data_IF_031587711900
#
_entry.id   IF_031587711900
#
_cell.length_a   1.000
_cell.length_b   1.000
_cell.length_c   1.000
_cell.angle_alpha   90.00
_cell.angle_beta   90.00
_cell.angle_gamma   90.00
#
_symmetry.space_group_name_H-M   'P 1'
#
loop_
_entity.id
_entity.type
_entity.pdbx_description
1 polymer ?
#
# COMPACT_ATOMS: atom_id res chain seq x y z
N UNK A 1 -9.55 27.69 2.77
CA UNK A 1 -10.63 28.06 2.35
C UNK A 1 -11.55 26.76 1.53
N UNK A 2 -12.96 27.17 1.54
CA UNK A 2 -13.83 25.99 0.37
C UNK A 2 -13.58 25.88 -0.87
N UNK A 3 -13.84 25.44 -1.21
CA UNK A 3 -14.20 25.46 -2.32
C UNK A 3 -15.55 24.94 -2.83
N UNK A 4 -16.45 25.33 -2.58
CA UNK A 4 -17.97 25.25 -3.08
C UNK A 4 -18.59 25.21 -5.09
N UNK A 5 -19.04 24.48 -5.56
CA UNK A 5 -19.18 24.12 -7.01
C UNK A 5 -20.68 24.19 -6.81
N UNK A 6 -21.73 25.44 -6.98
CA UNK A 6 -22.80 25.33 -7.27
C UNK A 6 -23.60 24.52 -8.38
N UNK A 7 -24.12 24.07 -8.06
CA UNK A 7 -24.90 23.38 -9.71
C UNK A 7 -26.20 24.19 -9.31
N UNK A 8 -26.70 24.47 -10.26
CA UNK A 8 -28.33 25.22 -10.52
C UNK A 8 -29.32 24.33 -10.74
N UNK A 9 -30.51 24.50 -10.06
CA UNK A 9 -31.84 24.96 -10.07
C UNK A 9 -32.05 24.62 -11.78
N UNK A 10 -33.46 23.69 -11.90
CA UNK A 10 -34.53 23.86 -12.59
C UNK A 10 -35.64 22.43 -12.32
N UNK A 11 -36.60 22.31 -11.79
CA UNK A 11 -38.01 21.82 -11.79
C UNK A 11 -38.72 22.19 -12.91
N UNK A 12 -39.21 20.99 -13.55
CA UNK A 12 -41.25 21.49 -14.02
C UNK A 12 -41.49 19.52 -13.96
N UNK A 13 -42.66 19.27 -13.04
CA UNK A 13 -43.78 18.25 -12.41
C UNK A 13 -44.42 18.15 -14.01
N UNK A 14 -45.27 16.51 -13.65
CA UNK A 14 -46.52 16.68 -14.39
C UNK A 14 -46.32 15.49 -15.54
N UNK A 15 -46.82 14.38 -16.05
CA UNK A 15 -47.83 13.65 -14.97
C UNK A 15 -48.46 12.10 -15.51
N UNK A 16 -48.09 11.50 -15.09
CA UNK A 16 -49.49 10.18 -14.13
C UNK A 16 -50.05 9.24 -15.71
N UNK A 17 -50.35 8.35 -14.91
CA UNK A 17 -50.93 6.89 -15.79
C UNK A 17 -50.13 6.02 -17.01
N UNK A 18 -50.24 4.80 -16.60
CA UNK A 18 -51.05 3.56 -16.04
C UNK A 18 -51.03 2.36 -17.09
N UNK A 19 -50.31 1.34 -15.90
CA UNK A 19 -50.43 -0.30 -15.92
C UNK A 19 -50.81 -0.58 -17.85
N UNK A 20 -50.01 -1.83 -17.49
CA UNK A 20 -50.35 -2.96 -18.17
C UNK A 20 -49.31 -4.29 -18.26
N UNK A 21 -49.75 -5.41 -17.63
CA UNK A 21 -49.19 -6.62 -17.56
C UNK A 21 -48.91 -7.41 -18.86
N UNK A 22 -48.02 -8.50 -18.76
CA UNK A 22 -47.75 -10.29 -19.69
C UNK A 22 -47.13 -9.66 -20.81
N UNK A 23 -46.43 -10.39 -21.23
CA UNK A 23 -45.67 -11.75 -21.04
C UNK A 23 -44.54 -12.23 -21.78
N UNK A 24 -43.82 -12.89 -20.77
CA UNK A 24 -42.57 -14.12 -21.62
C UNK A 24 -42.05 -13.87 -22.23
N UNK A 25 -40.28 -14.19 -21.99
CA UNK A 25 -39.23 -15.05 -22.83
C UNK A 25 -38.46 -14.28 -23.89
N UNK A 26 -36.88 -13.80 -23.49
CA UNK A 26 -35.66 -14.48 -23.77
C UNK A 26 -34.71 -13.81 -23.54
N UNK A 27 -34.28 -15.09 -23.10
CA UNK A 27 -32.28 -15.18 -23.20
C UNK A 27 -31.37 -14.09 -23.43
N UNK A 28 -30.62 -13.87 -22.54
CA UNK A 28 -29.62 -12.55 -22.51
C UNK A 28 -28.91 -12.63 -21.29
N UNK A 29 -28.45 -13.49 -20.76
CA UNK A 29 -27.46 -13.23 -19.35
C UNK A 29 -26.08 -12.76 -19.69
N UNK A 30 -26.62 -11.40 -19.60
CA UNK A 30 -25.10 -10.18 -19.48
C UNK A 30 -24.21 -10.77 -18.10
N UNK A 31 -23.01 -11.47 -18.71
CA UNK A 31 -22.25 -11.61 -17.15
C UNK A 31 -21.98 -10.31 -16.45
N UNK A 32 -22.76 -9.91 -15.55
CA UNK A 32 -22.79 -8.60 -14.36
C UNK A 32 -21.31 -8.28 -14.15
N UNK A 33 -20.54 -7.34 -14.42
CA UNK A 33 -19.45 -7.14 -14.14
C UNK A 33 -19.37 -7.50 -12.14
N UNK A 34 -18.72 -8.55 -11.67
CA UNK A 34 -18.54 -8.92 -10.60
C UNK A 34 -17.68 -7.54 -10.16
N UNK A 35 -18.59 -6.50 -9.18
CA UNK A 35 -18.23 -5.44 -8.51
C UNK A 35 -17.23 -6.84 -6.99
N UNK A 36 -15.94 -6.34 -7.43
CA UNK A 36 -15.33 -7.17 -6.59
C UNK A 36 -15.59 -6.45 -5.12
N UNK A 37 -16.79 -6.92 -4.41
CA UNK A 37 -17.38 -6.45 -2.94
C UNK A 37 -15.92 -6.92 -2.16
N UNK A 38 -15.05 -5.63 -2.03
CA UNK A 38 -13.89 -5.47 -0.97
C UNK A 38 -14.41 -5.67 0.45
N UNK A 39 -14.44 -6.84 0.89
CA UNK A 39 -14.34 -7.64 2.12
C UNK A 39 -14.06 -5.85 3.05
N UNK A 40 -14.33 -5.43 3.82
CA UNK A 40 -14.02 -4.53 4.49
C UNK A 40 -14.12 -5.31 6.32
N UNK A 41 -12.80 -5.92 6.06
CA UNK A 41 -12.63 -7.06 7.36
C UNK A 41 -11.63 -5.82 8.21
N UNK A 42 -12.13 -5.46 8.96
CA UNK A 42 -11.89 -4.75 10.25
C UNK A 42 -10.49 -5.59 10.84
N UNK A 43 -9.46 -5.08 10.58
CA UNK A 43 -8.31 -5.05 11.30
C UNK A 43 -7.46 -3.45 10.76
N UNK A 44 -6.92 -3.12 12.23
CA UNK A 44 -6.26 -1.83 11.67
C UNK A 44 -5.03 -1.89 11.14
N UNK A 45 -4.73 -2.55 9.85
CA UNK A 45 -3.76 -2.59 8.33
C UNK A 45 -3.36 -1.41 8.35
N UNK A 46 -2.14 -0.94 8.87
CA UNK A 46 -1.69 0.06 7.91
C UNK A 46 -1.93 0.23 6.58
N UNK A 47 -1.75 -0.20 5.82
CA UNK A 47 -1.54 -0.61 4.09
C UNK A 47 -2.62 -1.34 3.66
N UNK A 48 -3.05 -1.17 2.28
CA UNK A 48 -4.06 -1.77 1.77
C UNK A 48 -3.14 -3.02 1.09
N UNK A 49 -4.23 -3.72 1.02
CA UNK A 49 -3.16 -5.52 0.64
C UNK A 49 -2.52 -5.62 -0.99
N UNK A 50 -3.15 -4.78 -1.82
CA UNK A 50 -2.64 -4.47 -2.59
C UNK A 50 -1.17 -3.78 -3.15
N UNK A 51 -1.40 -2.81 -1.84
CA UNK A 51 0.01 -2.32 -1.67
C UNK A 51 1.65 -3.15 -0.88
N UNK A 52 1.26 -3.80 -0.23
CA UNK A 52 1.62 -4.90 0.18
C UNK A 52 1.82 -6.44 -0.69
N UNK A 53 0.99 -6.78 -1.43
CA UNK A 53 1.50 -7.48 -2.33
C UNK A 53 2.43 -6.94 -3.21
N UNK A 54 2.34 -5.88 -3.56
CA UNK A 54 3.36 -4.92 -4.45
C UNK A 54 4.50 -5.00 -3.79
N UNK A 55 4.70 -4.70 -2.37
CA UNK A 55 5.55 -4.37 -1.97
C UNK A 55 6.99 -5.57 -1.14
N UNK A 56 5.79 -7.04 -1.53
CA UNK A 56 6.88 -8.15 -1.44
C UNK A 56 7.13 -8.06 -2.67
N UNK A 57 6.43 -7.90 -3.96
CA UNK A 57 7.34 -7.89 -5.34
C UNK A 57 8.42 -7.43 -5.30
N UNK A 58 8.42 -6.42 -4.72
CA UNK A 58 9.66 -5.61 -5.02
C UNK A 58 10.88 -6.00 -4.15
N UNK A 59 10.94 -6.70 -3.20
CA UNK A 59 11.70 -6.98 -2.30
C UNK A 59 11.70 -8.78 -1.96
N UNK A 60 12.40 -9.68 -3.53
CA UNK A 60 12.01 -11.37 -3.18
C UNK A 60 12.67 -11.40 -1.75
N UNK A 61 11.81 -12.65 -1.43
CA UNK A 61 12.59 -13.17 -0.14
C UNK A 61 13.01 -12.43 1.38
N UNK A 62 12.15 -11.09 1.62
CA UNK A 62 12.57 -10.41 2.51
C UNK A 62 11.51 -11.04 3.91
N UNK A 63 10.02 -11.66 3.55
CA UNK A 63 9.97 -12.33 4.44
C UNK A 63 10.83 -13.67 5.29
N UNK A 64 11.46 -14.33 4.23
CA UNK A 64 12.41 -15.45 4.77
C UNK A 64 13.25 -15.11 5.96
N UNK A 65 14.21 -13.61 5.36
CA UNK A 65 15.34 -13.00 5.66
C UNK A 65 14.79 -12.78 7.05
N UNK A 66 13.44 -12.07 7.22
CA UNK A 66 12.78 -11.83 8.64
C UNK A 66 12.65 -12.81 9.24
N UNK A 67 12.39 -13.73 8.65
CA UNK A 67 12.04 -15.16 9.71
C UNK A 67 13.31 -15.66 10.34
N UNK A 68 14.43 -15.53 9.83
CA UNK A 68 15.94 -15.67 9.74
C UNK A 68 16.16 -15.29 10.97
N UNK A 69 15.91 -14.01 10.73
CA UNK A 69 16.60 -13.43 11.75
C UNK A 69 15.83 -12.87 13.31
N UNK A 70 14.53 -13.25 12.90
CA UNK A 70 13.40 -13.50 14.34
C UNK A 70 14.20 -15.03 15.18
N UNK A 71 14.07 -15.75 14.05
CA UNK A 71 14.94 -17.38 14.88
C UNK A 71 15.89 -17.50 15.22
N UNK A 72 16.98 -16.80 15.16
CA UNK A 72 18.12 -16.39 15.46
C UNK A 72 18.12 -15.76 16.37
N UNK A 73 17.57 -14.63 16.59
CA UNK A 73 17.35 -13.99 17.91
C UNK A 73 16.50 -14.46 18.89
N UNK A 74 15.54 -15.67 18.91
CA UNK A 74 14.96 -16.52 19.56
C UNK A 74 16.00 -17.09 20.10
N UNK A 75 17.17 -18.05 19.34
CA UNK A 75 17.52 -18.62 19.49
C UNK A 75 18.98 -18.21 20.59
N UNK A 76 19.57 -17.18 20.18
CA UNK A 76 20.34 -16.49 20.69
C UNK A 76 19.86 -16.00 22.29
N UNK A 77 18.85 -15.72 22.27
CA UNK A 77 18.30 -15.21 23.56
C UNK A 77 17.68 -16.16 24.64
N UNK A 78 17.80 -17.68 23.85
CA UNK A 78 17.56 -18.96 24.79
C UNK A 78 18.53 -18.99 25.49
N UNK A 79 19.72 -18.92 24.29
CA UNK A 79 21.36 -19.43 24.93
C UNK A 79 21.93 -18.12 25.81
N UNK A 80 21.10 -17.01 25.87
CA UNK A 80 21.98 -16.34 26.88
C UNK A 80 21.02 -16.44 28.33
N UNK A 81 19.95 -16.60 27.93
CA UNK A 81 18.87 -16.80 29.27
C UNK A 81 19.80 -18.25 29.80
N UNK A 82 19.60 -19.33 29.29
CA UNK A 82 20.46 -20.67 29.99
C UNK A 82 22.22 -20.26 30.79
N UNK A 83 22.71 -19.61 29.76
CA UNK A 83 24.38 -19.27 30.13
C UNK A 83 24.29 -18.18 31.57
N UNK A 84 23.85 -17.30 31.35
CA UNK A 84 22.90 -16.64 32.65
C UNK A 84 23.06 -16.78 33.97
N UNK A 85 22.00 -17.92 33.91
CA UNK A 85 21.50 -18.68 35.23
C UNK A 85 23.16 -19.77 35.68
N UNK A 86 23.43 -20.05 34.43
CA UNK A 86 24.40 -20.87 34.54
C UNK A 86 26.03 -20.27 35.34
N UNK A 87 25.98 -18.82 34.66
CA UNK A 87 27.24 -18.18 34.41
C UNK A 87 27.00 -17.46 36.19
N UNK A 88 25.28 -17.27 37.28
CA UNK A 88 25.11 -17.05 38.02
C UNK A 88 25.40 -17.74 38.95
N UNK A 89 25.26 -19.42 38.38
CA UNK A 89 25.47 -20.19 39.68
C UNK A 89 26.63 -20.25 39.49
N UNK A 90 27.69 -20.35 38.38
CA UNK A 90 29.15 -20.47 38.65
C UNK A 90 29.80 -19.70 39.58
N UNK A 91 29.59 -18.22 39.45
CA UNK A 91 29.59 -17.14 40.10
C UNK A 91 29.85 -16.97 41.86
N UNK A 92 28.53 -18.12 42.27
CA UNK A 92 28.22 -18.40 43.40
C UNK A 92 28.62 -19.04 44.13
N UNK A 93 29.46 -20.05 43.40
CA UNK A 93 29.97 -20.99 43.55
C UNK A 93 29.38 -22.51 43.83
N UNK A 94 28.20 -22.32 42.97
CA UNK A 94 26.70 -23.37 43.28
C UNK A 94 27.21 -24.86 42.37
N UNK A 95 28.40 -24.29 41.40
CA UNK A 95 28.37 -25.27 40.43
C UNK A 95 30.09 -25.42 41.28
N UNK A 96 30.34 -27.31 40.07
CA UNK A 96 31.04 -27.78 41.03
C UNK A 96 32.64 -27.38 40.50
N UNK A 97 33.58 -28.01 40.65
CA UNK A 97 35.20 -27.46 39.77
C UNK A 97 35.30 -27.80 38.61
N UNK A 98 34.29 -28.74 38.03
CA UNK A 98 34.28 -28.97 36.57
C UNK A 98 33.48 -27.51 35.98
N UNK A 99 32.97 -26.62 36.36
CA UNK A 99 32.49 -25.70 35.66
C UNK A 99 33.75 -24.93 35.38
N UNK A 100 34.20 -24.32 33.98
CA UNK A 100 35.06 -23.10 33.18
C UNK A 100 34.02 -21.80 33.34
N UNK A 101 34.89 -20.81 34.07
CA UNK A 101 33.61 -19.64 33.92
C UNK A 101 34.04 -18.71 32.34
N UNK A 102 35.81 -18.87 32.12
CA UNK A 102 36.02 -18.43 30.85
C UNK A 102 35.45 -19.26 29.68
N UNK A 103 34.96 -19.63 29.43
CA UNK A 103 34.12 -20.65 28.40
C UNK A 103 32.48 -20.32 28.56
N UNK A 104 31.98 -20.03 29.60
CA UNK A 104 30.98 -19.60 29.92
C UNK A 104 30.96 -18.14 29.24
N UNK A 105 31.88 -17.29 29.98
CA UNK A 105 31.94 -15.90 29.30
C UNK A 105 31.69 -15.35 28.03
N UNK A 106 32.74 -16.99 27.29
CA UNK A 106 32.85 -16.75 25.83
C UNK A 106 31.46 -16.71 25.02
N UNK A 107 30.91 -17.89 25.44
CA UNK A 107 29.45 -18.30 25.27
C UNK A 107 28.49 -17.20 25.40
N UNK A 108 28.60 -16.15 26.56
CA UNK A 108 27.64 -15.35 26.71
C UNK A 108 27.98 -13.98 25.78
N UNK A 109 29.21 -13.90 25.53
CA UNK A 109 29.68 -12.51 24.78
C UNK A 109 29.24 -13.08 23.41
N UNK A 110 29.50 -14.43 22.81
CA UNK A 110 28.73 -14.36 21.02
C UNK A 110 27.32 -14.50 21.17
N UNK A 111 26.35 -14.97 22.59
CA UNK A 111 25.00 -14.41 22.46
C UNK A 111 24.64 -13.13 22.37
N UNK A 112 25.30 -12.34 23.26
CA UNK A 112 25.01 -11.02 22.86
C UNK A 112 25.20 -10.25 21.83
N UNK A 113 26.77 -10.83 21.17
CA UNK A 113 27.11 -10.09 19.91
C UNK A 113 26.13 -10.18 19.19
N UNK A 114 25.77 -11.66 19.07
CA UNK A 114 24.61 -11.79 18.19
C UNK A 114 23.19 -11.24 17.79
N UNK A 115 22.92 -11.05 19.27
CA UNK A 115 21.60 -10.07 19.63
C UNK A 115 21.77 -9.00 19.30
N UNK A 116 22.62 -8.17 19.29
CA UNK A 116 23.28 -7.11 18.54
C UNK A 116 23.25 -6.37 17.33
N UNK A 117 23.98 -7.52 16.76
CA UNK A 117 24.04 -7.44 15.28
C UNK A 117 22.81 -7.98 14.49
N UNK A 118 22.34 -8.84 14.77
CA UNK A 118 21.08 -9.06 14.44
C UNK A 118 19.92 -8.29 14.57
N UNK A 119 19.83 -7.93 15.92
CA UNK A 119 18.76 -6.61 16.12
C UNK A 119 19.28 -5.64 15.29
N UNK A 120 20.64 -5.29 15.24
CA UNK A 120 20.40 -3.90 14.30
C UNK A 120 20.27 -4.19 12.50
N UNK A 121 20.63 -5.49 12.22
CA UNK A 121 20.37 -5.66 10.89
C UNK A 121 18.29 -6.27 10.79
N UNK A 122 17.72 -6.48 11.91
CA UNK A 122 16.39 -6.46 11.48
C UNK A 122 15.78 -5.03 11.71
N UNK A 123 16.22 -4.12 12.39
CA UNK A 123 15.92 -2.72 12.64
C UNK A 123 16.16 -2.12 11.62
N UNK A 124 17.03 -2.62 10.89
CA UNK A 124 17.29 -1.79 9.82
C UNK A 124 16.35 -2.20 8.54
N UNK A 125 15.95 -3.40 8.23
CA UNK A 125 15.31 -4.05 7.15
C UNK A 125 13.84 -3.46 7.43
N UNK A 126 13.10 -3.48 8.66
CA UNK A 126 12.16 -3.19 9.39
C UNK A 126 11.36 -1.55 8.56
N UNK A 127 12.53 -0.61 8.40
CA UNK A 127 12.99 0.89 8.62
C UNK A 127 13.27 0.73 6.88
N UNK A 128 13.45 -0.02 6.40
CA UNK A 128 13.40 -0.04 4.92
C UNK A 128 12.01 -0.36 4.14
N UNK A 129 11.32 -1.41 4.87
CA UNK A 129 10.02 -1.86 4.42
C UNK A 129 9.05 -1.23 4.81
N UNK A 130 9.47 0.11 5.95
CA UNK A 130 8.29 0.74 6.49
C UNK A 130 8.50 2.14 5.15
N UNK A 131 9.65 1.94 4.82
CA UNK A 131 9.90 3.49 3.54
C UNK A 131 9.24 3.08 2.53
N UNK A 132 9.05 2.05 2.07
CA UNK A 132 8.62 1.20 0.85
C UNK A 132 7.13 1.07 0.79
N UNK A 133 6.98 0.76 1.83
CA UNK A 133 4.76 0.64 2.30
C UNK A 133 4.96 2.21 2.04
N UNK A 134 5.24 3.16 2.79
CA UNK A 134 4.77 4.60 3.00
C UNK A 134 4.69 5.45 1.24
N UNK A 135 5.69 5.15 0.45
CA UNK A 135 6.05 5.69 -0.77
C UNK A 135 5.22 5.15 -1.37
N UNK A 136 4.96 3.46 -1.30
CA UNK A 136 3.90 2.97 -2.00
C UNK A 136 2.38 3.41 -1.80
N UNK A 137 1.79 3.88 -0.61
CA UNK A 137 0.90 3.99 0.08
C UNK A 137 0.36 5.49 -0.58
N UNK A 138 1.40 6.31 -0.86
CA UNK A 138 1.23 7.74 -1.49
C UNK A 138 0.54 7.04 -2.87
N UNK A 139 1.53 6.68 -3.65
CA UNK A 139 0.82 6.30 -5.00
C UNK A 139 -0.18 5.23 -4.79
N UNK A 140 -0.84 4.58 -4.48
CA UNK A 140 -2.21 3.87 -4.32
C UNK A 140 -3.21 4.99 -3.84
N UNK A 141 -2.49 6.16 -3.41
CA UNK A 141 -3.69 7.21 -2.61
C UNK A 141 -3.89 8.01 -3.92
N UNK A 142 -2.84 8.54 -4.69
CA UNK A 142 -2.47 8.94 -5.86
C UNK A 142 -3.90 8.78 -7.09
N UNK A 143 -3.20 7.30 -7.34
CA UNK A 143 -3.83 6.46 -7.99
C UNK A 143 -5.70 6.43 -7.83
N UNK A 144 -5.83 6.59 -6.55
CA UNK A 144 -7.60 6.04 -6.51
C UNK A 144 -8.24 7.70 -6.31
N UNK A 145 -7.44 8.91 -6.78
CA UNK A 145 -8.19 9.91 -7.14
C UNK A 145 -9.69 9.92 -7.93
N UNK A 146 -10.69 10.68 -8.03
CA UNK A 146 -11.60 10.79 -8.91
C UNK A 146 -10.92 11.74 -10.06
N UNK A 147 -11.27 11.62 -10.99
CA UNK A 147 -11.29 12.25 -12.33
C UNK A 147 -12.52 12.52 -12.62
N UNK A 148 -13.33 13.59 -13.64
CA UNK A 148 -14.49 13.77 -14.00
C UNK A 148 -13.90 14.12 -15.04
N UNK A 149 -14.52 13.34 -16.35
CA UNK A 149 -14.20 13.94 -17.56
C UNK A 149 -15.37 14.74 -18.32
N UNK A 150 -15.06 15.69 -18.93
CA UNK A 150 -16.04 16.21 -19.47
C UNK A 150 -17.69 15.75 -20.24
N UNK A 151 -17.79 14.75 -19.91
CA UNK A 151 -18.86 13.75 -20.46
C UNK A 151 -19.33 13.36 -19.06
N UNK A 152 -18.92 13.98 -17.89
CA UNK A 152 -19.58 13.49 -16.99
C UNK A 152 -19.49 12.21 -16.24
N UNK A 153 -18.68 11.29 -16.76
CA UNK A 153 -18.26 9.90 -16.25
C UNK A 153 -16.89 10.36 -15.45
N UNK A 154 -17.09 9.59 -14.28
CA UNK A 154 -16.15 9.80 -13.25
C UNK A 154 -15.31 8.54 -13.46
N UNK A 155 -13.94 8.78 -13.16
CA UNK A 155 -12.99 7.56 -13.79
C UNK A 155 -11.54 7.65 -12.55
N UNK A 156 -10.45 6.96 -12.22
CA UNK A 156 -9.72 6.95 -11.12
C UNK A 156 -8.40 7.72 -11.70
N UNK A 157 -7.79 8.11 -11.63
CA UNK A 157 -5.77 8.33 -11.95
C UNK A 157 -5.68 6.93 -12.30
N UNK A 158 -5.87 5.97 -11.36
CA UNK A 158 -5.04 4.78 -11.58
C UNK A 158 -5.31 4.02 -12.99
N UNK A 159 -6.67 3.76 -13.63
CA UNK A 159 -7.22 3.43 -14.68
C UNK A 159 -6.47 3.76 -15.77
N UNK A 160 -6.31 5.01 -15.67
CA UNK A 160 -5.52 5.78 -17.02
C UNK A 160 -4.17 4.87 -17.36
N UNK A 161 -3.28 4.63 -15.95
CA UNK A 161 -2.05 3.88 -16.20
C UNK A 161 -1.92 3.05 -17.24
N UNK A 162 -0.90 3.25 -17.77
CA UNK A 162 -0.37 2.25 -18.95
C UNK A 162 -1.50 2.54 -20.36
N UNK A 163 -2.22 3.41 -20.41
CA UNK A 163 -3.19 3.74 -21.33
C UNK A 163 -3.00 5.32 -21.64
N UNK A 164 -2.81 5.95 -20.79
CA UNK A 164 -2.60 7.05 -21.18
C UNK A 164 -1.84 8.10 -20.37
N UNK A 165 -0.81 8.91 -20.77
CA UNK A 165 -0.36 10.05 -20.06
C UNK A 165 -1.17 11.50 -19.39
N UNK A 166 -1.35 11.48 -18.27
CA UNK A 166 -2.05 12.23 -17.75
C UNK A 166 -1.27 13.60 -17.74
N UNK A 167 -1.65 14.84 -18.21
CA UNK A 167 -1.23 15.92 -18.44
C UNK A 167 -2.25 17.15 -17.05
N UNK A 168 -1.65 17.30 -15.95
CA UNK A 168 -2.49 18.44 -14.98
C UNK A 168 -1.95 20.02 -15.44
N UNK A 169 -3.20 20.69 -15.98
CA UNK A 169 -3.17 22.18 -15.95
C UNK A 169 -3.90 23.09 -14.84
N UNK A 170 -2.51 23.44 -14.20
CA UNK A 170 -2.63 24.39 -12.99
C UNK A 170 -2.00 26.08 -13.16
N UNK A 171 -3.37 26.69 -12.58
CA UNK A 171 -2.93 27.93 -13.11
C UNK A 171 -4.29 29.39 -12.68
N UNK A 172 -4.02 30.42 -13.26
CA UNK A 172 -5.07 31.28 -13.33
C UNK A 172 -6.07 30.90 -14.31
N UNK A 173 -7.07 30.73 -14.49
CA UNK A 173 -8.47 30.52 -15.38
C UNK A 173 -7.79 31.49 -16.67
N UNK A 174 -7.92 32.54 -16.52
CA UNK A 174 -7.10 32.76 -18.00
C UNK A 174 -6.38 32.39 -18.73
N UNK A 175 -5.16 31.75 -17.98
CA UNK A 175 -3.87 30.89 -18.63
C UNK A 175 -4.26 29.68 -18.79
N UNK A 176 -4.81 28.77 -17.58
CA UNK A 176 -5.63 28.18 -18.38
C UNK A 176 -6.36 27.58 -19.03
N UNK A 177 -7.53 28.58 -19.45
CA UNK A 177 -8.03 28.74 -20.80
C UNK A 177 -7.40 28.94 -22.13
N UNK A 178 -6.34 29.69 -22.17
CA UNK A 178 -5.46 29.72 -23.06
C UNK A 178 -4.93 28.45 -23.06
N UNK A 179 -3.74 28.05 -22.51
CA UNK A 179 -3.21 26.61 -22.59
C UNK A 179 -4.02 25.53 -23.21
N UNK A 180 -5.47 25.53 -22.46
CA UNK A 180 -6.46 24.94 -23.17
C UNK A 180 -6.76 24.97 -24.55
N UNK A 181 -6.98 26.34 -24.99
CA UNK A 181 -6.96 26.52 -26.24
C UNK A 181 -6.22 26.32 -27.53
N UNK A 182 -4.90 26.85 -27.18
CA UNK A 182 -3.29 26.05 -28.10
C UNK A 182 -3.18 24.38 -27.89
N UNK A 183 -4.12 23.49 -26.50
CA UNK A 183 -4.07 22.62 -26.71
C UNK A 183 -4.93 21.66 -27.86
N UNK A 184 -5.65 22.79 -27.63
CA UNK A 184 -7.21 21.97 -28.74
C UNK A 184 -6.08 21.54 -29.94
N UNK A 185 -5.43 23.18 -30.83
CA UNK A 185 -5.09 22.88 -31.69
C UNK A 185 -4.09 21.88 -31.84
N UNK A 186 -3.94 21.11 -30.90
CA UNK A 186 -2.64 19.71 -31.13
C UNK A 186 -3.56 19.03 -30.82
N UNK A 187 -4.70 18.65 -30.95
CA UNK A 187 -5.87 17.44 -30.30
C UNK A 187 -5.45 16.43 -30.81
N UNK A 188 -5.48 16.25 -32.14
CA UNK A 188 -4.92 14.61 -32.49
C UNK A 188 -3.34 14.50 -32.69
N UNK A 189 -2.25 15.20 -32.73
CA UNK A 189 -1.23 14.89 -32.10
C UNK A 189 -1.25 14.40 -30.57
N UNK A 190 -2.10 14.93 -29.73
CA UNK A 190 -1.85 14.49 -28.52
C UNK A 190 -2.81 13.07 -28.25
N UNK A 191 -3.77 12.95 -28.85
CA UNK A 191 -4.59 11.79 -29.17
C UNK A 191 -3.72 10.65 -29.54
N UNK A 192 -2.84 11.04 -31.10
CA UNK A 192 -2.00 9.70 -31.51
C UNK A 192 -0.66 9.13 -30.56
N UNK A 193 -0.33 10.42 -29.11
CA UNK A 193 0.60 10.16 -28.57
C UNK A 193 0.26 9.35 -26.95
N UNK A 194 -1.11 9.18 -27.02
CA UNK A 194 -2.16 9.05 -25.59
C UNK A 194 -2.17 9.74 -24.80
N UNK A 195 -2.02 11.09 -24.54
CA UNK A 195 -1.86 12.36 -23.94
C UNK A 195 -2.88 12.59 -23.37
N UNK A 196 -3.42 12.63 -22.28
CA UNK A 196 -4.63 12.86 -21.40
C UNK A 196 -4.46 14.52 -20.56
N UNK A 197 -4.94 15.45 -21.01
CA UNK A 197 -4.96 16.61 -20.48
C UNK A 197 -6.36 16.67 -19.15
N UNK A 198 -5.80 16.98 -18.22
CA UNK A 198 -6.71 17.30 -16.88
C UNK A 198 -6.49 18.86 -16.33
#
# INVERSE_FOLDING_TARGET
>A
VPFVVSAVQKESQMDSNQSAQETSSSTGQQPQPQRVQRSQGSSRTKYALNTKLRGEATAPFRTVRLFGFGALMASAGLGLAINSIQLLAGLSGAKGPSFDLGEALQSEAIDLGALVLLGFLLRNDLQAREKQLARLAREDTLAALPLRLSNNKSLQVGDLRGFHRLVIIAGPPAQVATSIAEADALREELERRSVFIV
#
